data_IF_743784472901
#
_entry.id   IF_743784472901
#
_cell.length_a   1.000
_cell.length_b   1.000
_cell.length_c   1.000
_cell.angle_alpha   90.00
_cell.angle_beta   90.00
_cell.angle_gamma   90.00
#
_symmetry.space_group_name_H-M   'P 1'
#
loop_
_entity.id
_entity.type
_entity.pdbx_description
1 polymer ?
#
# COMPACT_ATOMS: atom_id res chain seq x y z
N UNK A 1 13.43 19.62 -1.91
CA UNK A 1 12.47 18.68 -1.50
C UNK A 1 12.39 17.47 -2.35
N UNK A 2 11.58 16.15 -2.04
CA UNK A 2 11.28 14.89 -2.43
C UNK A 2 9.84 15.32 -3.16
N UNK A 3 9.05 15.29 -4.02
CA UNK A 3 8.02 14.93 -4.34
C UNK A 3 7.84 14.48 -5.37
N UNK A 4 7.07 13.27 -5.43
CA UNK A 4 6.95 11.68 -6.04
C UNK A 4 5.27 11.28 -6.49
N UNK A 5 5.29 12.05 -7.46
CA UNK A 5 3.56 12.22 -7.61
C UNK A 5 3.13 10.98 -8.65
N UNK A 6 4.22 10.20 -9.10
CA UNK A 6 3.70 8.65 -9.71
C UNK A 6 3.25 7.46 -8.07
N UNK A 7 3.93 8.16 -7.36
CA UNK A 7 3.61 6.76 -6.01
C UNK A 7 2.40 7.42 -5.49
N UNK A 8 1.50 8.28 -5.75
CA UNK A 8 0.45 8.42 -5.47
C UNK A 8 -0.76 8.56 -6.26
N UNK A 9 -0.42 7.85 -7.30
CA UNK A 9 -1.67 7.89 -8.28
C UNK A 9 -2.59 6.87 -7.49
N UNK A 10 -3.91 6.51 -8.56
CA UNK A 10 -4.95 5.99 -7.66
C UNK A 10 -5.58 5.29 -9.05
N UNK A 11 -5.65 4.10 -8.81
CA UNK A 11 -5.91 3.08 -9.61
C UNK A 11 -7.54 3.29 -9.88
N UNK A 12 -7.93 3.58 -10.83
CA UNK A 12 -9.70 3.25 -11.41
C UNK A 12 -10.22 2.61 -12.43
N UNK A 13 -11.34 2.12 -12.16
CA UNK A 13 -12.14 1.29 -13.33
C UNK A 13 -12.41 2.43 -14.13
N UNK A 14 -12.32 1.79 -15.47
CA UNK A 14 -12.79 2.34 -16.73
C UNK A 14 -13.97 2.23 -17.07
N UNK A 15 -15.49 2.99 -16.57
CA UNK A 15 -16.56 2.90 -17.32
C UNK A 15 -17.00 2.80 -18.95
N UNK A 16 -16.35 4.11 -19.04
CA UNK A 16 -16.89 4.21 -20.72
C UNK A 16 -15.42 4.35 -21.85
N UNK A 17 -14.93 3.09 -21.87
CA UNK A 17 -13.40 3.56 -22.50
C UNK A 17 -13.77 4.17 -23.67
N UNK A 18 -12.88 5.06 -23.86
CA UNK A 18 -12.19 5.91 -24.86
C UNK A 18 -11.23 5.32 -25.61
N UNK A 19 -11.30 5.40 -27.09
CA UNK A 19 -10.15 4.83 -27.80
C UNK A 19 -9.80 5.87 -28.88
N UNK A 20 -8.56 5.65 -29.63
CA UNK A 20 -7.71 6.57 -30.51
C UNK A 20 -7.72 5.92 -31.69
N UNK A 21 -8.08 5.62 -32.96
CA UNK A 21 -7.97 4.76 -33.49
C UNK A 21 -7.37 3.19 -33.50
N UNK A 22 -8.68 3.03 -32.49
CA UNK A 22 -8.53 1.80 -32.06
C UNK A 22 -7.74 1.19 -30.75
N UNK A 23 -7.01 2.28 -30.15
CA UNK A 23 -6.14 1.67 -29.11
C UNK A 23 -6.79 2.59 -27.93
N UNK A 24 -6.81 2.38 -26.68
CA UNK A 24 -6.65 2.54 -25.54
C UNK A 24 -5.96 4.40 -25.39
N UNK A 25 -6.37 5.29 -25.23
CA UNK A 25 -6.34 6.80 -25.11
C UNK A 25 -5.63 6.74 -24.06
N UNK A 26 -5.94 6.64 -22.98
CA UNK A 26 -5.35 7.13 -21.71
C UNK A 26 -5.46 5.79 -20.09
N UNK A 27 -5.86 4.62 -20.70
CA UNK A 27 -6.15 3.61 -20.03
C UNK A 27 -5.49 2.22 -20.66
N UNK A 28 -5.57 1.04 -19.68
CA UNK A 28 -5.02 0.07 -19.41
C UNK A 28 -5.60 -0.98 -19.83
N UNK A 29 -5.66 -2.09 -21.06
CA UNK A 29 -6.80 -3.13 -21.11
C UNK A 29 -5.86 -4.38 -20.22
N UNK A 30 -6.44 -5.12 -19.33
CA UNK A 30 -5.93 -6.17 -18.54
C UNK A 30 -7.06 -7.27 -18.71
N UNK A 31 -6.93 -8.22 -18.30
CA UNK A 31 -7.27 -9.56 -18.29
C UNK A 31 -8.55 -9.32 -17.03
N UNK A 32 -8.20 -8.57 -15.93
CA UNK A 32 -9.26 -8.02 -15.22
C UNK A 32 -10.01 -6.98 -15.58
N UNK A 33 -9.86 -6.33 -16.61
CA UNK A 33 -10.75 -5.32 -17.15
C UNK A 33 -9.94 -4.06 -17.01
N UNK A 34 -10.28 -3.02 -17.61
CA UNK A 34 -9.82 -1.86 -18.21
C UNK A 34 -9.72 -0.91 -16.86
N UNK A 35 -8.49 -0.39 -17.00
CA UNK A 35 -8.18 0.32 -15.69
C UNK A 35 -7.16 2.07 -16.24
N UNK A 36 -7.25 2.95 -15.33
CA UNK A 36 -6.32 4.23 -15.50
C UNK A 36 -5.97 4.50 -13.96
N UNK A 37 -4.63 4.84 -14.29
CA UNK A 37 -4.17 5.12 -12.88
C UNK A 37 -3.76 6.89 -12.88
N UNK A 38 -4.49 7.27 -12.23
CA UNK A 38 -4.85 9.18 -12.17
C UNK A 38 -4.08 9.37 -10.63
N UNK A 39 -3.56 10.69 -11.18
CA UNK A 39 -3.74 12.12 -9.94
C UNK A 39 -4.42 11.87 -9.09
N UNK A 40 -4.33 11.59 -7.76
CA UNK A 40 -5.21 12.54 -6.74
C UNK A 40 -5.40 13.71 -6.83
N UNK A 41 -6.96 14.31 -6.87
CA UNK A 41 -7.64 15.66 -6.47
C UNK A 41 -6.71 15.74 -5.46
N UNK A 42 -7.08 17.48 -4.78
CA UNK A 42 -7.28 17.50 -3.32
C UNK A 42 -7.84 17.00 -2.53
N UNK A 43 -9.13 16.24 -2.72
CA UNK A 43 -10.03 15.74 -2.21
C UNK A 43 -9.89 14.31 -2.13
N UNK A 44 -9.45 13.76 -1.33
CA UNK A 44 -9.01 12.05 -0.72
C UNK A 44 -10.18 11.33 -0.70
N UNK A 45 -11.26 11.30 -1.17
CA UNK A 45 -12.50 10.31 -1.21
C UNK A 45 -12.16 8.55 -1.13
N UNK A 46 -10.97 8.44 -0.87
CA UNK A 46 -10.70 6.89 -1.32
C UNK A 46 -10.23 6.35 0.35
N UNK A 47 -9.96 7.52 1.36
CA UNK A 47 -9.42 7.18 2.22
C UNK A 47 -10.56 7.33 3.52
N UNK A 48 -10.63 6.21 3.93
CA UNK A 48 -11.64 6.00 5.26
C UNK A 48 -10.58 5.95 6.64
N UNK A 49 -11.58 6.64 7.72
CA UNK A 49 -10.99 6.13 8.83
C UNK A 49 -11.27 4.93 9.23
N UNK A 50 -9.85 4.47 9.88
CA UNK A 50 -9.89 3.24 10.47
C UNK A 50 -11.49 2.96 11.66
N UNK A 51 -11.89 1.40 11.67
CA UNK A 51 -12.83 1.14 11.97
C UNK A 51 -12.75 -0.36 12.50
N UNK A 52 -13.54 -0.68 13.42
CA UNK A 52 -13.34 -2.03 14.29
C UNK A 52 -12.87 -3.40 13.51
N UNK A 53 -13.40 -3.32 12.79
CA UNK A 53 -13.37 -4.76 11.63
C UNK A 53 -11.67 -4.50 10.86
N UNK A 54 -11.26 -3.34 10.95
CA UNK A 54 -9.96 -3.42 10.32
C UNK A 54 -8.85 -3.61 11.19
N UNK A 55 -8.11 -4.38 10.73
CA UNK A 55 -6.50 -5.32 11.24
C UNK A 55 -5.85 -3.66 11.84
N UNK A 56 -5.97 -3.08 10.95
CA UNK A 56 -4.71 -1.65 11.86
C UNK A 56 -5.87 -0.85 12.60
N UNK A 57 -6.85 -1.19 13.23
CA UNK A 57 -7.53 -0.53 14.11
C UNK A 57 -7.25 -1.13 15.81
N UNK A 58 -6.89 0.00 16.18
CA UNK A 58 -7.03 0.24 17.79
C UNK A 58 -7.80 1.00 18.54
N UNK A 59 -7.85 1.18 19.84
CA UNK A 59 -8.97 2.22 20.94
C UNK A 59 -8.38 3.19 20.74
N UNK A 60 -7.45 3.82 20.17
CA UNK A 60 -7.13 5.28 20.00
C UNK A 60 -7.50 6.01 19.74
N UNK A 61 -8.35 7.25 19.84
CA UNK A 61 -9.83 7.73 19.85
C UNK A 61 -9.16 8.71 18.07
N UNK A 62 -8.06 9.02 17.65
CA UNK A 62 -8.41 9.59 16.98
C UNK A 62 -7.24 9.08 15.65
N UNK A 63 -6.63 7.25 15.64
CA UNK A 63 -5.85 6.79 14.99
C UNK A 63 -6.31 7.54 13.58
N UNK A 64 -4.96 7.38 12.40
CA UNK A 64 -5.30 7.83 11.43
C UNK A 64 -4.74 6.64 10.51
N UNK A 65 -5.96 6.51 9.50
CA UNK A 65 -5.54 5.29 8.27
C UNK A 65 -3.78 5.17 8.10
N UNK A 66 -3.98 4.05 7.84
CA UNK A 66 -2.36 3.62 7.20
C UNK A 66 -2.40 3.85 5.39
N UNK A 67 -3.54 3.88 5.00
CA UNK A 67 -3.44 4.43 4.03
C UNK A 67 -3.45 5.60 3.06
N UNK A 68 -3.47 7.02 4.26
CA UNK A 68 -3.27 7.98 4.37
C UNK A 68 -1.83 8.52 4.99
N UNK A 69 -1.17 7.81 5.35
CA UNK A 69 -0.04 7.89 5.74
C UNK A 69 1.15 7.67 4.43
N UNK A 70 0.49 6.72 4.23
CA UNK A 70 1.27 5.76 2.74
C UNK A 70 1.45 6.78 1.97
N UNK A 71 0.27 7.73 1.38
CA UNK A 71 0.11 8.42 0.39
C UNK A 71 0.99 9.41 0.97
N UNK A 72 0.95 10.03 2.15
CA UNK A 72 1.86 10.93 2.31
C UNK A 72 3.68 10.78 2.59
N UNK A 73 4.22 9.64 2.70
CA UNK A 73 5.44 9.12 2.46
C UNK A 73 5.39 8.82 2.10
N UNK A 74 4.77 7.83 0.94
CA UNK A 74 5.43 7.62 -0.85
C UNK A 74 5.34 9.16 -1.53
N UNK A 75 4.75 9.99 -1.21
CA UNK A 75 5.05 11.68 -1.82
C UNK A 75 6.13 12.21 -1.30
N UNK A 76 6.86 11.99 -0.45
CA UNK A 76 7.52 13.24 0.22
C UNK A 76 8.75 12.41 0.54
N UNK A 77 9.24 11.12 0.36
CA UNK A 77 10.39 9.97 1.03
C UNK A 77 10.71 9.11 -0.21
N UNK A 78 12.06 8.86 -0.04
CA UNK A 78 12.63 7.69 -0.58
C UNK A 78 12.85 6.56 0.30
N UNK A 79 12.83 4.86 -0.31
CA UNK A 79 13.23 4.24 0.93
C UNK A 79 14.76 4.39 1.69
N UNK A 80 14.88 4.19 2.73
CA UNK A 80 15.66 4.20 3.74
C UNK A 80 15.91 5.49 4.67
N UNK A 81 15.42 6.74 4.10
CA UNK A 81 14.86 7.89 4.50
C UNK A 81 14.39 8.09 5.92
N UNK A 82 14.61 8.25 6.48
CA UNK A 82 14.46 8.92 8.05
C UNK A 82 12.95 9.80 8.22
N UNK A 83 11.76 8.98 8.99
CA UNK A 83 10.45 9.83 9.15
C UNK A 83 10.31 9.87 10.98
N UNK A 84 10.17 10.89 11.39
CA UNK A 84 9.88 11.86 12.38
C UNK A 84 7.97 12.01 12.84
N UNK A 85 7.64 11.19 13.61
CA UNK A 85 6.41 11.92 14.33
C UNK A 85 6.72 12.45 15.76
N UNK A 86 6.37 13.50 15.98
CA UNK A 86 6.68 14.22 17.44
C UNK A 86 5.49 13.74 18.04
N UNK A 87 4.33 13.28 17.36
CA UNK A 87 3.20 12.89 17.90
C UNK A 87 2.54 12.06 17.59
N UNK A 88 3.75 10.79 17.89
CA UNK A 88 3.22 9.01 17.27
C UNK A 88 1.57 8.75 17.70
N UNK A 89 1.22 8.92 19.32
CA UNK A 89 -0.53 8.07 19.02
C UNK A 89 -0.09 6.80 19.52
N UNK A 90 -0.96 5.88 18.48
CA UNK A 90 -1.17 4.41 18.04
C UNK A 90 0.00 4.23 17.51
N UNK A 91 0.84 4.49 17.19
CA UNK A 91 2.22 4.49 16.22
C UNK A 91 1.97 4.21 14.21
N UNK A 92 0.80 5.00 14.27
CA UNK A 92 0.56 4.54 12.08
C UNK A 92 1.41 5.09 11.61
N UNK A 93 2.37 6.15 11.89
CA UNK A 93 3.37 6.74 10.76
C UNK A 93 4.59 5.42 11.10
N UNK A 94 4.87 5.29 12.10
CA UNK A 94 6.32 3.89 12.10
C UNK A 94 5.51 2.95 11.65
N UNK A 95 4.30 2.27 11.49
CA UNK A 95 4.26 1.43 11.16
C UNK A 95 4.08 1.63 9.69
N UNK A 96 3.35 2.40 8.63
CA UNK A 96 3.72 2.40 7.66
C UNK A 96 5.19 2.65 7.22
N UNK A 97 5.74 3.51 7.72
CA UNK A 97 7.27 4.00 7.84
C UNK A 97 8.19 2.97 7.33
N UNK A 98 7.94 2.05 8.47
CA UNK A 98 8.17 0.46 8.16
C UNK A 98 8.06 -0.82 7.45
N UNK A 99 6.73 -1.00 7.06
CA UNK A 99 5.65 -1.34 5.68
C UNK A 99 6.53 -1.07 4.49
N UNK A 100 7.11 0.24 4.25
CA UNK A 100 7.47 0.87 3.19
C UNK A 100 9.05 1.00 3.29
N UNK A 101 9.49 0.20 4.17
CA UNK A 101 11.35 0.30 3.87
C UNK A 101 11.81 1.83 4.63
N UNK A 102 11.18 2.51 5.39
CA UNK A 102 11.84 3.60 6.18
C UNK A 102 12.53 3.60 7.30
N UNK A 103 13.10 3.96 8.34
CA UNK A 103 12.96 4.72 9.43
C UNK A 103 12.34 4.91 9.95
N UNK A 104 12.29 5.14 11.31
CA UNK A 104 11.51 5.88 12.49
C UNK A 104 11.66 6.67 13.32
N UNK A 105 11.52 7.69 13.85
CA UNK A 105 11.42 7.83 15.34
C UNK A 105 9.54 8.54 15.48
N UNK A 106 9.35 7.88 16.82
CA UNK A 106 8.09 8.44 17.53
C UNK A 106 8.31 9.04 18.65
N UNK A 107 7.98 10.24 19.03
CA UNK A 107 7.80 10.33 20.46
C UNK A 107 6.11 10.47 20.86
N UNK A 108 5.83 9.98 22.00
CA UNK A 108 5.01 9.47 22.52
C UNK A 108 5.07 10.09 24.17
N UNK A 109 4.12 10.58 24.47
CA UNK A 109 4.06 10.44 26.29
C UNK A 109 3.13 9.87 26.72
N UNK A 110 2.00 9.23 26.08
CA UNK A 110 1.22 8.05 26.93
C UNK A 110 1.20 6.80 26.89
N UNK A 111 1.73 6.32 27.62
CA UNK A 111 2.46 4.91 27.84
C UNK A 111 1.21 3.71 27.17
N UNK A 112 -0.03 3.80 26.94
CA UNK A 112 -0.40 3.19 26.56
C UNK A 112 -0.21 2.98 24.87
N UNK A 113 -0.09 4.55 24.67
CA UNK A 113 -0.27 4.51 23.00
C UNK A 113 1.05 3.75 22.21
N UNK A 114 2.13 3.62 23.76
CA UNK A 114 3.38 3.42 23.48
C UNK A 114 3.08 1.83 22.88
N UNK A 115 2.37 0.88 23.48
CA UNK A 115 2.01 -0.18 24.17
C UNK A 115 1.39 -0.71 22.46
N UNK A 116 0.66 0.12 21.89
CA UNK A 116 -0.45 -0.12 20.69
C UNK A 116 0.55 0.04 19.54
N UNK A 117 1.38 1.18 19.82
CA UNK A 117 2.79 1.07 18.69
C UNK A 117 3.41 -0.19 18.35
N UNK A 118 4.34 -0.37 19.49
CA UNK A 118 4.98 -1.68 19.52
C UNK A 118 4.17 -2.45 19.38
N UNK A 119 3.11 -3.06 19.53
CA UNK A 119 1.85 -4.54 19.09
C UNK A 119 1.83 -4.09 17.37
N UNK A 120 1.44 -3.04 16.90
CA UNK A 120 1.55 -2.73 15.72
C UNK A 120 2.73 -2.85 14.77
N UNK A 121 3.65 -2.69 15.54
CA UNK A 121 4.78 -2.40 15.01
C UNK A 121 5.54 -4.26 14.62
N UNK A 122 5.16 -5.16 16.02
CA UNK A 122 5.83 -6.47 15.56
C UNK A 122 4.47 -7.01 14.45
N UNK A 123 3.52 -6.82 14.15
CA UNK A 123 2.65 -7.22 13.73
C UNK A 123 2.46 -6.94 12.05
N UNK A 124 3.26 -5.95 12.02
CA UNK A 124 3.65 -4.96 10.73
C UNK A 124 4.82 -5.89 10.23
N UNK A 125 5.67 -6.77 10.48
CA UNK A 125 6.20 -7.73 10.48
C UNK A 125 5.75 -8.88 9.50
N UNK A 126 4.77 -9.16 10.22
CA UNK A 126 4.04 -10.54 10.15
C UNK A 126 3.29 -10.08 8.35
N UNK A 127 2.69 -8.76 8.22
CA UNK A 127 1.66 -8.46 7.30
C UNK A 127 2.20 -7.29 7.28
N UNK A 128 3.53 -7.10 6.01
CA UNK A 128 3.56 -5.59 5.21
C UNK A 128 2.42 -5.21 4.83
N UNK A 129 1.22 -5.50 3.86
CA UNK A 129 0.24 -5.17 3.48
C UNK A 129 -0.52 -3.94 3.77
N UNK A 130 -0.58 -2.75 3.27
CA UNK A 130 -1.24 -1.92 2.93
C UNK A 130 -2.60 -1.89 2.96
N UNK A 131 -3.72 -1.25 3.41
CA UNK A 131 -5.14 -1.56 2.41
C UNK A 131 -5.43 -0.86 1.58
N UNK A 132 -5.62 -1.09 0.92
CA UNK A 132 -6.03 -0.67 -0.55
C UNK A 132 -4.79 0.45 -1.62
N UNK A 133 -3.70 -0.16 -1.33
CA UNK A 133 -2.38 -0.07 -1.75
C UNK A 133 -1.89 -1.42 -1.78
N UNK A 134 -1.85 -2.22 -3.16
CA UNK A 134 -1.51 -3.31 -3.94
C UNK A 134 -0.01 -3.16 -5.15
N UNK A 135 0.59 -3.43 -5.31
CA UNK A 135 1.78 -3.84 -6.40
C UNK A 135 1.93 -1.96 -6.34
N UNK A 136 2.42 -1.04 -5.56
CA UNK A 136 3.05 0.12 -6.07
C UNK A 136 1.81 1.20 -6.70
N UNK A 137 0.62 0.56 -6.54
CA UNK A 137 -0.78 1.49 -6.80
C UNK A 137 -2.01 1.61 -5.84
N UNK A 138 -2.41 2.94 -5.38
CA UNK A 138 -3.36 2.54 -4.78
C UNK A 138 -4.40 2.64 -5.77
N UNK A 139 -5.63 1.92 -4.61
CA UNK A 139 -6.97 1.54 -5.48
C UNK A 139 -7.99 2.33 -4.86
N UNK A 140 -9.23 3.20 -5.86
CA UNK A 140 -10.42 3.33 -5.17
C UNK A 140 -11.16 2.87 -4.16
N UNK A 141 -12.03 3.60 -3.55
CA UNK A 141 -12.92 2.58 -2.27
C UNK A 141 -14.20 2.25 -3.26
N UNK A 142 -14.28 0.46 -2.28
CA UNK A 142 -15.21 -0.34 -3.22
C UNK A 142 -14.55 -1.43 -3.58
N UNK A 143 -13.32 -1.46 -4.53
CA UNK A 143 -12.35 -2.12 -5.35
C UNK A 143 -11.76 -3.57 -4.56
N UNK A 144 -12.52 -4.30 -2.96
CA UNK A 144 -11.44 -5.08 -2.65
C UNK A 144 -11.49 -6.39 -3.41
N UNK A 145 -12.64 -6.81 -4.30
CA UNK A 145 -12.77 -7.81 -4.94
C UNK A 145 -11.59 -7.57 -6.14
N UNK A 146 -11.73 -7.01 -6.88
CA UNK A 146 -10.58 -6.39 -7.67
C UNK A 146 -9.08 -6.91 -7.29
N UNK A 147 -9.02 -6.12 -6.21
CA UNK A 147 -7.49 -6.21 -5.27
C UNK A 147 -7.01 -7.16 -5.04
N UNK A 148 -7.89 -7.81 -4.48
CA UNK A 148 -7.46 -9.59 -4.30
C UNK A 148 -7.62 -10.65 -5.29
N UNK A 149 -8.39 -9.97 -6.43
CA UNK A 149 -8.01 -10.84 -7.57
C UNK A 149 -6.62 -11.02 -8.32
N UNK A 150 -5.89 -9.60 -8.07
CA UNK A 150 -4.05 -9.40 -8.46
C UNK A 150 -3.15 -9.94 -7.40
N UNK A 151 -4.01 -9.82 -5.97
CA UNK A 151 -3.28 -10.38 -5.28
C UNK A 151 -2.52 -11.80 -5.06
N UNK A 152 -3.71 -12.39 -5.23
CA UNK A 152 -3.85 -14.04 -5.88
C UNK A 152 -3.08 -14.36 -6.90
N UNK A 153 -3.21 -13.81 -8.10
CA UNK A 153 -2.45 -14.19 -9.45
C UNK A 153 -0.71 -13.77 -8.90
N UNK A 154 -0.56 -12.92 -8.06
CA UNK A 154 1.29 -12.60 -7.81
C UNK A 154 1.51 -13.38 -7.22
N UNK A 155 0.81 -14.18 -6.18
CA UNK A 155 1.80 -15.03 -5.36
C UNK A 155 1.49 -16.73 -6.14
N UNK A 156 0.75 -16.88 -7.43
CA UNK A 156 0.75 -18.03 -8.19
C UNK A 156 2.44 -17.79 -8.85
N UNK A 157 2.48 -16.31 -9.38
CA UNK A 157 3.29 -16.16 -10.53
C UNK A 157 4.59 -16.26 -10.13
N UNK A 158 4.86 -15.54 -8.68
CA UNK A 158 6.14 -16.08 -7.87
C UNK A 158 6.33 -17.55 -7.46
N UNK A 159 5.74 -18.23 -6.71
CA UNK A 159 5.48 -19.76 -6.44
C UNK A 159 5.96 -20.82 -8.06
N UNK A 160 5.66 -20.17 -9.37
CA UNK A 160 5.56 -20.84 -10.65
C UNK A 160 7.01 -20.57 -10.81
N UNK A 161 7.52 -19.69 -10.66
CA UNK A 161 8.90 -18.90 -10.96
C UNK A 161 10.09 -19.42 -9.94
N UNK A 162 9.56 -19.87 -9.05
CA UNK A 162 10.19 -20.22 -7.75
C UNK A 162 10.69 -21.60 -8.29
N UNK A 163 9.57 -22.41 -8.58
CA UNK A 163 9.42 -23.70 -8.82
C UNK A 163 10.57 -24.23 -10.02
N UNK A 164 9.92 -22.98 -11.15
CA UNK A 164 11.15 -23.73 -12.15
C UNK A 164 12.66 -23.34 -11.76
N UNK A 165 13.14 -21.92 -11.12
CA UNK A 165 14.40 -22.41 -10.59
C UNK A 165 14.69 -23.36 -10.03
N UNK A 166 14.05 -23.87 -9.35
CA UNK A 166 14.59 -24.82 -8.76
C UNK A 166 14.84 -26.32 -9.53
N UNK A 167 14.11 -26.45 -10.58
CA UNK A 167 14.08 -27.39 -11.68
C UNK A 167 15.71 -27.05 -12.05
N UNK A 168 15.87 -26.12 -12.63
CA UNK A 168 16.95 -25.65 -13.22
C UNK A 168 18.40 -25.75 -12.49
N UNK A 169 18.00 -25.52 -11.43
CA UNK A 169 19.10 -25.34 -10.39
C UNK A 169 19.51 -27.18 -10.27
N UNK A 170 18.62 -28.28 -10.41
CA UNK A 170 19.06 -29.60 -9.96
C UNK A 170 19.68 -29.97 -11.35
N UNK A 171 19.57 -29.56 -12.83
CA UNK A 171 19.96 -30.31 -14.01
C UNK A 171 21.66 -29.95 -14.11
N UNK A 172 21.89 -28.85 -13.41
CA UNK A 172 23.77 -28.50 -13.54
C UNK A 172 24.28 -29.42 -12.44
N UNK A 173 24.33 -30.48 -11.99
CA UNK A 173 24.90 -31.12 -11.36
C UNK A 173 24.88 -33.12 -11.77
N UNK A 174 24.98 -32.88 -13.19
CA UNK A 174 25.56 -34.40 -14.01
C UNK A 174 26.34 -34.13 -14.97
#
# INVERSE_FOLDING_TARGET
YVFNLDAVKIRKKVIAPYRVNGKPKDWNETEQGNYRDTCPSNFWDDITIPFWSMAENTAHPTQKSEKLIAKILLASSSQGDLVLDPFLGSGTTSVVAKKLLRHYIGIEMESQYCVWAEQRLEMAKLNPGIQGYINGVFWERNSLAEQNSVHTKSKKDTSASDAQKSLFDFQGEL
#
